data_IF_355331632899
#
_entry.id   IF_355331632899
#
_cell.length_a   1.000
_cell.length_b   1.000
_cell.length_c   1.000
_cell.angle_alpha   90.00
_cell.angle_beta   90.00
_cell.angle_gamma   90.00
#
_symmetry.space_group_name_H-M   'P 1'
#
loop_
_entity.id
_entity.type
_entity.pdbx_description
1 polymer ?
#
# COMPACT_ATOMS: atom_id res chain seq x y z
N UNK A 1 -5.40 7.73 -10.56
CA UNK A 1 -5.29 8.51 -9.27
C UNK A 1 -4.46 9.60 -9.35
N UNK A 2 -2.65 9.22 -9.99
CA UNK A 2 -1.89 10.04 -10.09
C UNK A 2 -1.95 11.48 -11.09
N UNK A 3 -2.78 10.68 -12.28
CA UNK A 3 -2.86 11.73 -13.09
C UNK A 3 -4.28 12.83 -12.79
N UNK A 4 -5.08 12.50 -11.90
CA UNK A 4 -5.92 12.95 -11.43
C UNK A 4 -5.61 14.10 -10.22
N UNK A 5 -4.73 13.25 -9.49
CA UNK A 5 -4.75 14.27 -8.00
C UNK A 5 -3.26 14.59 -8.31
N UNK A 6 -2.46 14.14 -9.36
CA UNK A 6 -1.00 15.38 -9.79
C UNK A 6 -0.28 14.67 -8.36
N UNK A 7 -0.82 13.69 -7.66
CA UNK A 7 0.36 12.83 -6.36
C UNK A 7 1.66 12.72 -7.30
N UNK A 8 2.49 13.25 -6.58
CA UNK A 8 3.67 13.04 -6.56
C UNK A 8 4.47 11.34 -6.19
N UNK A 9 5.37 10.71 -7.33
CA UNK A 9 6.08 10.01 -7.31
C UNK A 9 7.91 9.85 -5.97
N UNK A 10 8.38 10.77 -6.76
CA UNK A 10 9.42 10.77 -6.06
C UNK A 10 9.58 12.42 -4.42
N UNK A 11 10.26 11.98 -3.77
CA UNK A 11 10.69 12.37 -2.26
C UNK A 11 11.76 13.09 -2.25
N UNK A 12 12.75 13.37 -2.98
CA UNK A 12 14.38 14.53 -3.05
C UNK A 12 13.56 15.47 -2.73
N UNK A 13 12.45 16.19 -3.45
CA UNK A 13 12.13 17.98 -3.15
C UNK A 13 10.77 17.58 -2.76
N UNK A 14 10.35 17.74 -1.35
CA UNK A 14 8.79 17.82 -1.06
C UNK A 14 8.92 19.43 -1.38
N UNK A 15 6.81 19.65 -1.42
CA UNK A 15 6.80 20.71 -1.70
C UNK A 15 5.56 20.83 -0.76
N UNK A 16 5.11 21.89 0.08
CA UNK A 16 4.10 21.86 1.49
C UNK A 16 3.22 21.23 0.27
N UNK A 17 2.62 22.24 -0.40
CA UNK A 17 1.34 22.35 -1.06
C UNK A 17 1.04 21.11 -2.11
N UNK A 18 1.44 20.49 -2.56
CA UNK A 18 1.76 18.92 -3.16
C UNK A 18 1.19 17.78 -2.70
N UNK A 19 0.49 16.83 -2.91
CA UNK A 19 0.21 15.99 -2.72
C UNK A 19 1.50 14.61 -3.19
N UNK A 20 1.60 13.74 -2.09
CA UNK A 20 2.65 12.63 -2.73
C UNK A 20 2.69 11.25 -1.88
N UNK A 21 2.45 10.39 -3.02
CA UNK A 21 1.96 8.33 -2.60
C UNK A 21 2.88 8.32 -2.19
N UNK A 22 2.27 7.65 -0.67
CA UNK A 22 3.56 7.11 0.13
C UNK A 22 3.72 5.81 -0.60
N UNK A 23 2.89 4.83 -1.49
CA UNK A 23 2.68 3.36 -1.64
C UNK A 23 3.73 3.60 -2.77
N UNK A 24 3.89 4.19 -3.48
CA UNK A 24 4.51 4.22 -4.46
C UNK A 24 6.34 3.61 -5.17
N UNK A 25 6.71 3.85 -3.93
CA UNK A 25 7.62 3.00 -4.06
C UNK A 25 7.56 1.70 -3.46
N UNK A 26 6.74 0.86 -3.08
CA UNK A 26 6.24 -0.66 -2.43
C UNK A 26 5.36 -1.49 -4.49
N UNK A 27 4.99 -0.53 -4.99
CA UNK A 27 4.35 -0.65 -6.29
C UNK A 27 5.57 -0.60 -7.10
N UNK A 28 6.33 0.08 -7.41
CA UNK A 28 7.75 -0.02 -8.25
C UNK A 28 8.33 -1.52 -7.92
N UNK A 29 8.50 -2.17 -6.57
CA UNK A 29 8.78 -3.13 -6.30
C UNK A 29 8.10 -4.15 -7.14
N UNK A 30 6.78 -4.47 -7.50
CA UNK A 30 6.30 -5.67 -7.37
C UNK A 30 5.35 -5.56 -6.92
N UNK A 31 5.52 -4.86 -5.81
CA UNK A 31 4.07 -5.44 -4.81
C UNK A 31 2.77 -4.87 -4.81
N UNK A 32 1.99 -5.87 -4.01
CA UNK A 32 0.45 -5.17 -4.34
C UNK A 32 -0.23 -5.81 -2.98
N UNK A 33 -1.68 -5.31 -2.54
CA UNK A 33 -2.62 -5.39 -1.71
C UNK A 33 -3.54 -6.77 -2.52
N UNK A 34 -3.77 -6.92 -3.67
CA UNK A 34 -4.71 -8.10 -4.41
C UNK A 34 -3.70 -8.69 -5.66
N UNK A 35 -4.06 -9.56 -5.92
CA UNK A 35 -3.68 -10.69 -6.79
C UNK A 35 -4.30 -11.02 -7.65
N UNK A 36 -4.02 -10.83 -9.16
CA UNK A 36 -5.06 -11.66 -10.34
C UNK A 36 -4.06 -12.10 -10.72
N UNK A 37 -3.51 -11.79 -12.30
CA UNK A 37 -2.47 -12.02 -12.99
C UNK A 37 -0.80 -11.25 -12.25
N UNK A 38 -1.15 -10.48 -11.95
CA UNK A 38 0.04 -10.20 -11.03
C UNK A 38 -0.39 -9.69 -9.58
N UNK A 39 0.72 -9.22 -8.89
CA UNK A 39 -0.03 -8.22 -7.67
C UNK A 39 -0.24 -6.43 -8.06
N UNK A 40 -1.30 -6.52 -7.90
CA UNK A 40 -2.07 -4.93 -7.97
C UNK A 40 -1.47 -4.22 -6.77
N UNK A 41 -1.43 -2.86 -6.63
CA UNK A 41 -1.78 -1.84 -5.67
C UNK A 41 -2.47 -1.17 -5.93
N UNK A 42 -3.88 -1.36 -5.30
CA UNK A 42 -4.82 -0.19 -5.78
C UNK A 42 -5.11 0.72 -4.10
N UNK A 43 -4.96 0.13 -2.97
CA UNK A 43 -4.98 0.85 -1.64
C UNK A 43 -3.60 1.65 -1.81
N UNK A 44 -3.91 3.02 -1.35
CA UNK A 44 -2.89 3.90 -1.53
C UNK A 44 -3.14 4.71 -0.36
N UNK A 45 -1.91 5.61 -0.04
CA UNK A 45 -1.64 6.42 0.94
C UNK A 45 -1.38 7.64 0.76
N UNK A 46 -2.28 8.75 0.17
CA UNK A 46 -1.45 9.78 -0.49
C UNK A 46 -1.90 10.83 1.14
N UNK A 47 -0.03 12.04 1.03
CA UNK A 47 -0.08 12.73 2.10
C UNK A 47 -0.10 14.23 1.62
N UNK A 48 -0.35 15.13 1.99
CA UNK A 48 0.52 16.67 1.69
C UNK A 48 2.00 16.58 1.93
N UNK A 49 2.79 17.52 1.16
CA UNK A 49 3.80 17.88 1.29
C UNK A 49 4.21 18.03 2.80
N UNK A 50 3.16 19.19 3.16
CA UNK A 50 2.98 19.56 4.73
C UNK A 50 3.19 18.76 5.82
N UNK A 51 2.22 17.33 5.60
CA UNK A 51 2.76 16.25 6.39
C UNK A 51 4.24 15.88 6.92
N UNK A 52 4.55 15.31 5.52
CA UNK A 52 6.00 14.99 5.34
C UNK A 52 7.27 16.22 5.80
N UNK A 53 6.95 17.43 5.67
CA UNK A 53 7.81 18.81 5.95
C UNK A 53 7.44 19.23 7.99
N UNK A 54 6.30 18.29 8.02
CA UNK A 54 6.00 19.02 9.78
C UNK A 54 7.20 18.70 10.22
N UNK A 55 7.40 19.83 11.33
CA UNK A 55 8.17 19.56 12.77
C UNK A 55 7.39 19.31 13.90
N UNK A 56 5.98 18.89 14.03
CA UNK A 56 4.87 17.72 14.92
C UNK A 56 4.65 17.01 14.35
N UNK A 57 4.55 16.17 13.34
CA UNK A 57 4.38 15.29 12.93
C UNK A 57 5.84 14.40 12.16
N UNK A 58 6.00 13.43 12.21
CA UNK A 58 7.14 12.69 11.75
C UNK A 58 6.41 11.24 10.81
N UNK A 59 6.22 11.69 9.33
CA UNK A 59 5.58 10.63 8.63
C UNK A 59 6.48 10.78 7.54
N UNK A 60 6.77 9.80 6.82
CA UNK A 60 8.16 9.22 6.14
C UNK A 60 7.58 7.81 4.93
N UNK A 61 7.88 8.02 3.78
CA UNK A 61 7.63 6.57 2.99
C UNK A 61 7.67 5.67 3.52
N UNK A 62 8.62 4.97 3.58
CA UNK A 62 8.92 3.81 4.70
C UNK A 62 8.09 3.42 5.44
N UNK A 63 7.51 4.39 5.74
CA UNK A 63 6.63 3.68 7.33
C UNK A 63 5.08 3.38 6.70
N UNK A 64 4.46 3.46 4.96
CA UNK A 64 4.08 2.95 4.57
C UNK A 64 4.00 1.89 4.43
N UNK A 65 3.13 0.72 4.36
CA UNK A 65 3.35 -0.68 4.16
C UNK A 65 2.40 -1.37 3.64
N UNK A 66 2.47 -2.60 3.17
CA UNK A 66 1.38 -3.41 3.42
C UNK A 66 0.94 -4.94 4.32
N UNK A 67 0.33 -4.91 4.50
CA UNK A 67 0.10 -5.84 6.28
C UNK A 67 0.10 -7.57 5.28
N UNK A 68 1.32 -8.02 5.23
CA UNK A 68 1.30 -9.40 4.39
C UNK A 68 1.54 -10.96 5.75
N UNK A 69 1.30 -11.09 6.58
CA UNK A 69 2.01 -11.72 7.38
C UNK A 69 0.96 -13.14 7.04
N UNK A 70 1.52 -14.04 6.92
CA UNK A 70 1.45 -15.86 5.95
C UNK A 70 -0.02 -16.31 6.32
N UNK A 71 -0.68 -16.15 7.98
CA UNK A 71 -2.13 -16.11 7.86
C UNK A 71 -3.07 -15.47 6.94
N UNK A 72 -2.96 -14.79 6.34
CA UNK A 72 -3.72 -13.59 5.53
C UNK A 72 -3.40 -13.91 4.00
N UNK A 73 -2.47 -14.98 3.35
CA UNK A 73 -1.73 -15.38 2.51
C UNK A 73 -2.57 -16.62 2.13
N UNK A 74 -2.76 -17.42 0.96
CA UNK A 74 -3.45 -18.50 0.46
C UNK A 74 -1.96 -18.36 -0.72
N UNK A 75 -0.81 -20.35 -0.53
CA UNK A 75 -0.61 -20.63 -1.38
C UNK A 75 -1.08 -21.92 -2.12
N UNK A 76 -1.31 -21.79 -3.36
CA UNK A 76 -2.08 -22.59 -4.30
C UNK A 76 -1.19 -23.77 -4.44
N UNK A 77 -1.72 -24.96 -5.77
CA UNK A 77 -0.90 -25.83 -5.25
C UNK A 77 0.22 -25.62 -6.67
N UNK A 78 0.00 -24.52 -7.44
CA UNK A 78 1.21 -24.31 -8.11
C UNK A 78 2.41 -23.25 -7.76
N UNK A 79 2.27 -23.54 -6.06
CA UNK A 79 3.31 -22.13 -5.19
C UNK A 79 2.57 -21.01 -5.43
N UNK A 80 1.75 -20.42 -6.56
CA UNK A 80 1.40 -18.76 -6.56
C UNK A 80 0.54 -18.78 -5.25
N UNK A 81 1.35 -17.54 -4.73
CA UNK A 81 0.97 -16.41 -3.26
C UNK A 81 -0.10 -15.81 -3.44
N UNK A 82 -1.32 -15.86 -3.35
CA UNK A 82 -1.81 -14.82 -3.59
C UNK A 82 -2.99 -14.23 -1.86
N UNK A 83 -3.49 -13.42 -1.82
CA UNK A 83 -4.47 -12.87 -0.39
C UNK A 83 -5.75 -14.01 -0.26
N UNK A 84 -5.87 -14.43 0.99
CA UNK A 84 -6.86 -15.63 1.44
C UNK A 84 -8.07 -15.33 1.29
N UNK A 85 -8.25 -14.88 0.25
CA UNK A 85 -9.92 -14.38 -0.65
C UNK A 85 -10.98 -15.15 0.55
N UNK A 86 -12.12 -14.55 0.81
CA UNK A 86 -13.15 -14.86 1.34
C UNK A 86 -13.87 -15.82 0.88
N UNK A 87 -14.06 -15.78 -0.42
CA UNK A 87 -14.93 -16.28 -1.67
C UNK A 87 -14.33 -16.44 -2.98
N UNK A 88 -14.53 -17.83 -3.16
CA UNK A 88 -13.78 -18.36 -4.29
C UNK A 88 -15.35 -19.26 -5.26
N UNK A 89 -16.38 -18.35 -5.03
CA UNK A 89 -17.94 -18.95 -5.71
C UNK A 89 -18.22 -20.16 -4.73
N UNK A 90 -17.49 -20.26 -3.48
CA UNK A 90 -18.32 -20.47 -2.38
C UNK A 90 -17.01 -19.65 -1.35
N UNK A 91 -18.04 -19.91 0.45
CA UNK A 91 -17.38 -19.20 1.16
C UNK A 91 -15.54 -20.21 1.80
N UNK A 92 -14.51 -19.81 1.61
CA UNK A 92 -13.39 -20.35 1.82
C UNK A 92 -12.94 -20.41 3.36
N UNK A 93 -13.38 -19.50 4.13
CA UNK A 93 -12.66 -19.46 5.71
C UNK A 93 -11.40 -18.50 5.79
N UNK A 94 -11.22 -17.70 4.27
CA UNK A 94 -10.25 -16.49 4.13
C UNK A 94 -11.28 -15.43 4.78
N UNK A 95 -10.18 -14.34 4.57
CA UNK A 95 -10.16 -13.24 5.25
C UNK A 95 -11.00 -11.91 3.98
N UNK A 96 -10.06 -11.92 3.10
CA UNK A 96 -10.14 -10.22 2.10
C UNK A 96 -9.46 -10.83 1.04
N UNK A 97 -9.97 -10.43 -0.13
CA UNK A 97 -9.28 -10.30 -1.39
C UNK A 97 -8.14 -9.11 -1.85
N UNK A 98 -8.29 -8.63 -1.03
CA UNK A 98 -7.24 -7.29 -0.42
C UNK A 98 -6.40 -7.15 1.02
N UNK A 99 -5.20 -7.32 0.94
CA UNK A 99 -4.30 -7.41 2.24
C UNK A 99 -4.44 -6.11 2.57
N UNK A 100 -4.62 -5.76 3.56
CA UNK A 100 -4.08 -4.08 4.67
C UNK A 100 -3.24 -3.45 4.28
N UNK A 101 -3.00 -2.29 4.41
CA UNK A 101 -1.89 -1.02 4.00
C UNK A 101 -2.05 -0.72 5.42
N UNK A 102 -0.81 -0.36 6.00
CA UNK A 102 -1.03 0.61 7.37
C UNK A 102 0.36 1.68 7.10
N UNK A 103 0.41 2.44 7.67
CA UNK A 103 1.15 3.85 7.74
C UNK A 103 1.19 3.80 8.88
N UNK A 104 2.77 4.11 9.44
CA UNK A 104 2.85 4.64 10.98
C UNK A 104 3.10 6.31 10.80
N UNK A 105 2.77 6.82 12.26
CA UNK A 105 3.09 8.02 12.24
C UNK A 105 3.35 8.74 13.91
N UNK A 106 4.46 9.17 14.05
CA UNK A 106 4.79 9.12 15.00
C UNK A 106 4.67 10.86 15.57
N UNK A 107 4.60 11.20 17.06
CA UNK A 107 4.53 12.57 16.98
C UNK A 107 5.93 13.08 18.00
N UNK A 108 6.37 14.33 17.61
CA UNK A 108 7.19 14.74 17.80
C UNK A 108 7.06 15.59 19.11
#
# INVERSE_FOLDING_TARGET
IDEVLGAKKEFSSVVNHKLYNLLYPKFKKGLGTTYHKRWLLFDQFIVSGSMLLSDRIDCKPDYADIFNPPYLLHTDRNKQISPNRSYRGRFTGGYSDHLPIYLRIYLK
#
